data_IF_564757958754
#
_entry.id   IF_564757958754
#
_cell.length_a   1.000
_cell.length_b   1.000
_cell.length_c   1.000
_cell.angle_alpha   90.00
_cell.angle_beta   90.00
_cell.angle_gamma   90.00
#
_symmetry.space_group_name_H-M   'P 1'
#
loop_
_entity.id
_entity.type
_entity.pdbx_description
1 polymer ?
#
# COMPACT_ATOMS: atom_id res chain seq x y z
N UNK A 1 0.53 -0.30 -21.75
CA UNK A 1 -1.06 0.41 -22.12
C UNK A 1 -0.68 1.64 -21.95
N UNK A 2 -1.48 2.70 -22.89
CA UNK A 2 -1.23 4.28 -22.55
C UNK A 2 -1.69 4.44 -21.15
N UNK A 3 -0.74 5.31 -20.53
CA UNK A 3 -1.59 6.50 -19.10
C UNK A 3 -2.80 6.34 -19.27
N UNK A 4 -3.41 6.68 -18.20
CA UNK A 4 -4.84 7.19 -17.98
C UNK A 4 -4.77 8.56 -18.03
N UNK A 5 -3.70 9.06 -17.51
CA UNK A 5 -3.61 10.55 -17.77
C UNK A 5 -2.59 10.57 -18.16
N UNK A 6 -2.36 11.70 -19.01
CA UNK A 6 -0.39 12.26 -19.18
C UNK A 6 -0.01 13.77 -18.88
N UNK A 7 0.46 13.73 -17.76
CA UNK A 7 1.34 15.02 -17.52
C UNK A 7 1.66 15.70 -18.70
N UNK A 8 1.54 17.03 -18.95
CA UNK A 8 2.42 17.79 -19.55
C UNK A 8 3.01 19.00 -19.06
N UNK A 9 4.04 18.16 -19.25
CA UNK A 9 5.53 19.74 -18.61
C UNK A 9 5.33 20.92 -18.75
N UNK A 10 5.01 21.63 -17.58
CA UNK A 10 5.22 23.27 -17.53
C UNK A 10 3.86 23.44 -17.52
N UNK A 11 2.75 22.63 -17.56
CA UNK A 11 0.99 23.11 -17.39
C UNK A 11 1.13 23.21 -15.81
N UNK A 12 0.40 24.29 -15.17
CA UNK A 12 -0.39 24.29 -13.64
C UNK A 12 -0.89 23.03 -13.55
N UNK A 13 -0.35 22.67 -11.82
CA UNK A 13 -0.55 21.80 -11.44
C UNK A 13 -2.63 21.80 -11.52
N UNK A 14 -3.28 22.79 -10.71
CA UNK A 14 -4.39 22.50 -10.82
C UNK A 14 -5.03 22.40 -12.38
N UNK A 15 -4.87 22.56 -12.92
CA UNK A 15 -5.26 22.15 -14.88
C UNK A 15 -5.21 20.72 -15.07
N UNK A 16 -4.26 20.09 -14.39
CA UNK A 16 -3.81 19.05 -14.37
C UNK A 16 -4.19 18.22 -13.90
N UNK A 17 -5.39 18.31 -12.62
CA UNK A 17 -5.73 17.25 -11.29
C UNK A 17 -7.41 16.97 -12.22
N UNK A 18 -7.67 18.40 -13.21
CA UNK A 18 -9.29 17.74 -13.51
C UNK A 18 -8.71 16.59 -14.88
N UNK A 19 -7.82 16.52 -15.41
CA UNK A 19 -7.74 15.46 -16.07
C UNK A 19 -7.61 14.16 -15.35
N UNK A 20 -6.81 14.18 -14.27
CA UNK A 20 -6.41 12.78 -13.81
C UNK A 20 -7.48 12.62 -13.06
N UNK A 21 -9.03 13.17 -12.40
CA UNK A 21 -9.94 12.55 -12.07
C UNK A 21 -10.86 12.01 -13.48
N UNK A 22 -10.80 12.33 -14.41
CA UNK A 22 -11.04 11.32 -15.15
C UNK A 22 -10.52 10.28 -15.98
N UNK A 23 -9.09 10.25 -15.15
CA UNK A 23 -8.32 9.10 -15.39
C UNK A 23 -8.07 7.98 -14.61
N UNK A 24 -8.69 8.83 -13.02
CA UNK A 24 -9.10 7.50 -12.17
C UNK A 24 -10.81 6.92 -12.43
N UNK A 25 -11.49 7.93 -13.17
CA UNK A 25 -12.61 7.04 -13.09
C UNK A 25 -12.50 5.92 -14.39
N UNK A 26 -11.59 5.98 -15.57
CA UNK A 26 -11.59 5.05 -16.02
C UNK A 26 -10.34 3.82 -15.62
N UNK A 27 -9.79 4.20 -14.66
CA UNK A 27 -8.81 3.28 -14.16
C UNK A 27 -9.68 2.30 -13.44
N UNK A 28 -10.87 2.67 -12.28
CA UNK A 28 -11.75 2.04 -11.83
C UNK A 28 -12.82 1.37 -12.97
N UNK A 29 -12.96 1.66 -14.07
CA UNK A 29 -14.15 0.85 -14.70
C UNK A 29 -12.91 -0.19 -15.82
N UNK A 30 -11.41 -0.14 -15.84
CA UNK A 30 -10.97 -1.05 -15.95
C UNK A 30 -11.22 -2.33 -15.85
N UNK A 31 -10.41 -3.41 -16.75
CA UNK A 31 -10.84 -4.95 -16.15
C UNK A 31 -9.26 -5.30 -14.89
N UNK A 32 -9.71 -5.47 -14.06
CA UNK A 32 -9.08 -6.39 -12.82
C UNK A 32 -7.87 -4.90 -12.64
N UNK A 33 -8.78 -3.65 -12.21
CA UNK A 33 -7.87 -2.55 -11.77
C UNK A 33 -7.24 -2.73 -10.64
N UNK A 34 -7.55 -3.39 -9.78
CA UNK A 34 -6.22 -3.91 -9.06
C UNK A 34 -4.77 -4.60 -8.97
N UNK A 35 -4.95 -5.15 -10.31
CA UNK A 35 -3.21 -5.90 -11.04
C UNK A 35 -2.83 -5.09 -12.42
N UNK A 36 -3.89 -3.05 -12.20
CA UNK A 36 -3.12 -2.66 -13.07
C UNK A 36 -1.41 -2.10 -12.68
N UNK A 37 -0.47 -2.56 -13.60
CA UNK A 37 0.86 -2.30 -13.34
C UNK A 37 1.15 -0.76 -13.54
N UNK A 38 1.66 0.46 -12.90
CA UNK A 38 1.89 1.77 -12.83
C UNK A 38 3.10 2.41 -13.88
N UNK A 39 4.06 1.28 -14.13
CA UNK A 39 5.31 1.56 -14.73
C UNK A 39 4.49 1.05 -16.48
N UNK A 40 3.94 -0.02 -16.23
CA UNK A 40 3.55 -0.62 -17.44
C UNK A 40 2.38 0.75 -18.07
N UNK A 41 1.90 1.15 -17.36
CA UNK A 41 0.81 2.09 -17.48
C UNK A 41 1.96 3.83 -17.78
N UNK A 42 2.93 3.88 -16.83
CA UNK A 42 3.77 4.81 -17.25
C UNK A 42 3.38 6.47 -16.62
N UNK A 43 2.83 6.06 -15.29
CA UNK A 43 2.16 6.79 -14.45
C UNK A 43 2.96 7.78 -13.55
N UNK A 44 4.30 8.02 -14.12
CA UNK A 44 5.12 8.79 -13.18
C UNK A 44 4.88 10.36 -13.80
N UNK A 45 4.92 11.25 -12.46
CA UNK A 45 4.25 12.24 -12.81
C UNK A 45 5.00 12.95 -13.11
N UNK A 46 6.65 12.82 -12.67
CA UNK A 46 8.28 13.88 -13.12
C UNK A 46 9.34 12.47 -13.19
N UNK A 47 9.94 12.70 -14.27
CA UNK A 47 11.19 12.14 -14.77
C UNK A 47 11.46 11.47 -13.34
N UNK A 48 11.54 12.07 -12.24
CA UNK A 48 12.46 11.44 -11.08
C UNK A 48 11.08 11.22 -9.83
N UNK A 49 9.95 11.28 -10.54
CA UNK A 49 8.85 10.20 -9.39
C UNK A 49 8.77 9.57 -8.96
N UNK A 50 8.53 8.06 -8.05
CA UNK A 50 8.19 6.66 -8.20
C UNK A 50 7.07 6.51 -8.55
N UNK A 51 6.65 5.62 -8.55
CA UNK A 51 5.34 5.09 -9.41
C UNK A 51 4.09 5.10 -8.11
N UNK A 52 4.38 4.98 -7.19
CA UNK A 52 3.71 5.07 -5.69
C UNK A 52 3.41 6.32 -5.39
N UNK A 53 4.18 7.35 -5.76
CA UNK A 53 3.77 8.91 -6.08
C UNK A 53 3.07 9.57 -7.01
N UNK A 54 2.32 8.51 -7.90
CA UNK A 54 1.46 9.06 -8.92
C UNK A 54 0.59 10.16 -8.67
N UNK A 55 0.35 10.86 -9.34
CA UNK A 55 -1.25 11.74 -9.30
C UNK A 55 -2.45 10.35 -9.30
N UNK A 56 -2.12 9.55 -10.14
CA UNK A 56 -3.14 8.47 -9.73
C UNK A 56 -3.58 7.69 -8.50
N UNK A 57 -1.44 7.42 -7.96
CA UNK A 57 -1.83 6.52 -6.41
C UNK A 57 -2.20 7.55 -5.56
N UNK A 58 -2.30 9.12 -5.91
CA UNK A 58 -2.65 9.95 -4.68
C UNK A 58 -4.08 10.27 -5.12
N UNK A 59 -4.71 10.33 -6.04
CA UNK A 59 -6.19 10.39 -6.00
C UNK A 59 -6.90 9.26 -5.50
N UNK A 60 -6.45 7.90 -6.12
CA UNK A 60 -6.28 6.87 -4.97
C UNK A 60 -6.67 6.56 -3.38
N UNK A 61 -5.72 7.03 -2.61
CA UNK A 61 -5.24 7.12 -1.75
C UNK A 61 -6.40 8.23 -0.64
N UNK A 62 -6.59 9.06 -1.73
CA UNK A 62 -7.70 10.53 -1.25
C UNK A 62 -8.84 9.91 -1.14
N UNK A 63 -9.59 9.37 -2.10
CA UNK A 63 -10.55 8.80 -2.12
C UNK A 63 -10.91 7.68 -1.15
N UNK A 64 -10.20 6.81 -0.83
CA UNK A 64 -9.97 5.79 0.27
C UNK A 64 -10.25 6.43 1.39
N UNK A 65 -9.44 7.93 1.98
CA UNK A 65 -9.56 8.21 3.06
C UNK A 65 -11.28 9.23 3.41
N UNK A 66 -11.30 9.42 1.92
CA UNK A 66 -12.77 10.20 2.07
C UNK A 66 -13.84 8.96 2.16
N UNK A 67 -13.91 7.85 1.79
CA UNK A 67 -14.76 6.78 2.04
C UNK A 67 -14.96 6.11 3.40
N UNK A 68 -13.89 7.18 4.12
CA UNK A 68 -13.82 6.91 5.48
C UNK A 68 -13.80 7.95 6.37
N UNK A 69 -14.42 8.89 5.78
CA UNK A 69 -14.97 10.37 6.36
C UNK A 69 -13.64 11.13 6.99
N UNK A 70 -13.13 11.14 6.29
CA UNK A 70 -11.63 11.85 6.28
C UNK A 70 -11.57 12.96 5.35
N UNK A 71 -11.29 14.20 5.67
CA UNK A 71 -10.65 15.10 4.27
C UNK A 71 -9.18 14.87 3.53
N UNK A 72 -9.26 14.98 2.73
CA UNK A 72 -8.10 14.56 1.68
C UNK A 72 -7.72 15.26 0.14
N UNK A 73 -6.82 15.93 0.58
CA UNK A 73 -6.22 16.56 -1.00
C UNK A 73 -5.11 16.48 -1.01
N UNK A 74 -5.10 16.51 -2.90
CA UNK A 74 -2.72 16.62 -3.23
C UNK A 74 -1.83 17.50 -2.62
N UNK A 75 -0.83 17.81 -2.13
CA UNK A 75 -0.58 19.22 -1.92
C UNK A 75 -0.02 19.61 -3.12
N UNK A 76 0.21 21.01 -3.32
CA UNK A 76 0.25 21.87 -4.47
C UNK A 76 1.49 21.27 -4.91
N UNK A 77 2.73 20.34 -4.62
CA UNK A 77 3.95 19.93 -5.31
C UNK A 77 3.59 18.70 -6.02
N UNK A 78 2.62 18.27 -5.79
CA UNK A 78 1.96 16.80 -6.34
C UNK A 78 3.12 15.84 -6.38
N UNK A 79 3.36 15.85 -5.33
CA UNK A 79 4.50 14.64 -4.16
C UNK A 79 3.64 13.72 -2.85
N UNK A 80 2.74 14.59 -2.74
CA UNK A 80 2.19 14.19 -0.73
C UNK A 80 0.52 14.44 -1.39
N UNK A 81 -0.03 13.80 -0.37
CA UNK A 81 -1.42 13.91 -0.26
C UNK A 81 -1.47 14.71 1.70
N UNK A 82 -2.55 15.60 1.23
CA UNK A 82 -2.68 15.72 2.96
C UNK A 82 -4.14 15.57 3.63
N UNK A 83 -4.44 15.11 4.90
CA UNK A 83 -5.16 14.34 5.89
C UNK A 83 -5.72 15.48 6.64
N UNK A 84 -6.99 15.42 6.47
CA UNK A 84 -7.49 16.11 7.73
C UNK A 84 -8.79 15.52 8.40
N UNK A 85 -8.70 15.90 9.70
CA UNK A 85 -9.71 15.30 10.25
C UNK A 85 -10.38 16.50 11.67
N UNK A 86 -11.61 17.18 11.29
CA UNK A 86 -11.61 18.25 12.23
C UNK A 86 -10.68 19.56 11.92
N UNK A 87 -9.70 19.90 12.78
CA UNK A 87 -9.11 20.98 12.81
C UNK A 87 -7.26 20.17 12.61
N UNK A 88 -7.13 19.06 12.69
CA UNK A 88 -6.06 18.11 12.43
C UNK A 88 -5.84 17.66 11.18
N UNK A 89 -4.59 18.50 10.85
CA UNK A 89 -4.12 18.31 9.13
C UNK A 89 -2.40 17.59 9.65
N UNK A 90 -2.39 16.51 8.58
CA UNK A 90 -0.83 15.93 8.75
C UNK A 90 -0.42 15.78 7.29
N UNK A 91 0.34 15.20 6.58
CA UNK A 91 1.44 14.83 5.30
C UNK A 91 1.45 13.75 5.15
N UNK A 92 1.11 12.98 4.53
CA UNK A 92 1.31 11.66 3.79
C UNK A 92 2.38 11.72 2.33
N UNK A 93 3.04 11.05 3.02
CA UNK A 93 4.07 10.83 1.74
C UNK A 93 3.87 9.56 1.15
N UNK A 94 4.32 8.89 0.06
CA UNK A 94 3.87 7.09 -0.51
C UNK A 94 5.15 6.39 -0.26
N UNK A 95 5.75 5.14 -0.50
CA UNK A 95 6.21 4.58 -0.47
C UNK A 95 5.60 3.22 -1.04
N UNK A 96 6.47 1.64 -1.47
CA UNK A 96 6.32 0.96 -1.81
C UNK A 96 6.23 -0.44 -0.29
N UNK A 97 5.27 -0.96 -0.54
CA UNK A 97 5.27 -1.92 0.80
C UNK A 97 6.57 -2.85 0.83
N UNK A 98 6.30 -3.86 -0.48
CA UNK A 98 7.25 -4.70 -0.64
C UNK A 98 8.54 -4.67 -1.65
N UNK A 99 9.36 -4.03 -1.99
CA UNK A 99 10.14 -3.08 -2.60
C UNK A 99 11.30 -4.20 -3.07
N UNK A 100 11.29 -4.64 -4.50
CA UNK A 100 11.95 -5.73 -4.83
C UNK A 100 13.40 -5.37 -4.95
N UNK A 101 13.73 -4.57 -4.53
CA UNK A 101 15.65 -4.20 -4.24
C UNK A 101 16.51 -5.19 -4.36
N UNK A 102 17.64 -5.36 -4.63
CA UNK A 102 18.74 -6.73 -4.65
C UNK A 102 19.13 -6.93 -2.92
N UNK A 103 18.99 -5.23 -2.19
CA UNK A 103 19.07 -5.51 -1.20
C UNK A 103 17.95 -6.15 0.19
N UNK A 104 16.63 -6.41 -0.56
CA UNK A 104 15.52 -6.52 0.21
C UNK A 104 15.92 -8.16 0.40
N UNK A 105 15.52 -8.59 2.19
CA UNK A 105 15.92 -10.00 2.50
C UNK A 105 15.09 -10.56 2.02
N UNK A 106 13.81 -10.65 1.19
CA UNK A 106 13.21 -11.96 0.79
C UNK A 106 13.49 -12.31 -0.56
N UNK A 107 14.42 -10.94 -1.77
CA UNK A 107 14.82 -11.59 -2.88
C UNK A 107 16.30 -11.84 -2.53
N UNK A 108 16.90 -11.64 -1.92
CA UNK A 108 18.25 -12.73 -1.09
C UNK A 108 18.32 -13.46 -1.18
N UNK A 109 17.28 -13.77 -0.33
CA UNK A 109 17.22 -15.20 0.22
C UNK A 109 16.57 -16.30 -1.70
N UNK A 110 16.06 -15.43 -2.14
CA UNK A 110 15.36 -16.27 -3.72
C UNK A 110 16.79 -16.54 -4.43
N UNK A 111 17.66 -15.69 -4.46
CA UNK A 111 19.05 -15.13 -5.02
C UNK A 111 19.93 -16.67 -4.36
N UNK A 112 20.10 -16.47 -3.47
CA UNK A 112 21.21 -17.62 -2.18
C UNK A 112 20.80 -18.75 -2.87
N UNK A 113 19.17 -18.88 -2.91
CA UNK A 113 18.68 -20.35 -2.98
C UNK A 113 17.99 -20.65 -4.69
N UNK A 114 18.55 -20.11 -5.46
CA UNK A 114 18.08 -20.11 -7.11
C UNK A 114 16.55 -20.54 -6.90
N UNK A 115 15.85 -19.41 -6.30
CA UNK A 115 14.37 -19.99 -6.03
C UNK A 115 13.59 -19.67 -7.39
N UNK A 116 13.50 -20.19 -8.34
CA UNK A 116 12.02 -19.19 -9.56
C UNK A 116 13.95 -18.60 -10.97
N UNK A 117 15.14 -18.84 -10.03
CA UNK A 117 15.84 -18.13 -11.21
C UNK A 117 16.61 -16.91 -10.44
N UNK A 118 16.21 -16.70 -8.98
CA UNK A 118 16.72 -15.91 -8.37
C UNK A 118 15.47 -14.79 -7.95
N UNK A 119 14.84 -14.95 -8.23
CA UNK A 119 13.68 -13.87 -8.38
C UNK A 119 12.39 -14.30 -7.30
N UNK A 120 11.63 -13.28 -6.72
CA UNK A 120 10.37 -13.25 -5.90
C UNK A 120 9.27 -13.65 -6.89
N UNK A 121 8.23 -14.39 -7.12
CA UNK A 121 6.61 -14.10 -8.20
C UNK A 121 6.46 -12.28 -7.73
N UNK A 122 6.11 -11.79 -6.47
CA UNK A 122 5.57 -10.68 -6.02
C UNK A 122 5.88 -9.56 -6.94
N UNK A 123 7.58 -9.60 -7.20
CA UNK A 123 7.99 -9.04 -8.36
C UNK A 123 7.49 -8.42 -9.64
N UNK A 124 6.78 -9.32 -9.91
CA UNK A 124 5.81 -9.00 -11.46
C UNK A 124 4.54 -8.10 -10.83
N UNK A 125 4.44 -7.97 -9.48
CA UNK A 125 3.27 -7.19 -9.63
C UNK A 125 3.65 -5.91 -8.27
N UNK A 126 4.43 -5.37 -8.58
CA UNK A 126 5.25 -4.67 -7.17
C UNK A 126 4.89 -3.31 -7.27
N UNK A 127 4.52 -2.98 -8.49
CA UNK A 127 4.00 -1.67 -9.42
C UNK A 127 1.93 -1.51 -9.22
N UNK A 128 1.45 -2.74 -8.19
CA UNK A 128 0.08 -2.63 -8.42
C UNK A 128 -0.15 -1.92 -6.96
N UNK A 129 -1.50 -0.97 -7.10
CA UNK A 129 -1.42 -0.27 -6.10
C UNK A 129 -2.29 -0.68 -4.65
N UNK A 130 -2.33 -2.10 -4.63
CA UNK A 130 -2.31 -3.22 -3.45
C UNK A 130 -0.59 -3.12 -2.76
N UNK A 131 0.29 -2.33 -3.65
CA UNK A 131 1.68 -2.38 -2.82
C UNK A 131 2.39 -1.02 -2.81
N UNK A 132 1.42 0.14 -2.83
CA UNK A 132 1.29 1.42 -2.53
C UNK A 132 0.96 1.74 -0.79
N UNK A 133 1.92 2.64 -0.51
CA UNK A 133 1.19 2.73 1.17
C UNK A 133 1.46 4.41 1.17
N UNK A 134 0.65 5.07 1.80
CA UNK A 134 0.63 6.20 2.39
C UNK A 134 1.49 6.29 3.58
N UNK A 135 2.42 7.24 3.29
CA UNK A 135 2.77 7.17 5.16
C UNK A 135 3.13 8.17 5.63
N UNK A 136 3.17 8.43 6.89
CA UNK A 136 2.96 10.08 7.48
C UNK A 136 4.57 10.66 7.51
N UNK A 137 4.27 11.75 6.94
CA UNK A 137 5.62 12.76 7.09
C UNK A 137 6.20 12.83 8.22
N UNK A 138 7.27 12.07 8.72
CA UNK A 138 7.70 12.38 10.24
C UNK A 138 8.98 13.54 9.65
N UNK A 139 9.42 14.27 9.21
CA UNK A 139 9.68 15.11 8.91
C UNK A 139 10.13 16.12 10.19
N UNK A 140 10.74 16.46 11.11
CA UNK A 140 11.13 17.79 12.05
C UNK A 140 11.41 18.63 10.83
N UNK A 141 10.99 20.18 11.19
CA UNK A 141 11.99 21.57 10.15
C UNK A 141 13.53 21.48 11.87
N UNK A 142 14.34 21.20 11.03
CA UNK A 142 15.44 21.59 11.22
C UNK A 142 16.35 19.71 11.26
N UNK A 143 16.18 18.89 10.36
CA UNK A 143 17.17 17.49 10.99
C UNK A 143 16.98 16.95 11.78
N UNK A 144 15.69 16.91 12.50
CA UNK A 144 15.78 15.38 13.51
C UNK A 144 15.19 14.09 13.08
N UNK A 145 15.68 13.02 12.57
CA UNK A 145 14.78 11.58 12.46
C UNK A 145 14.92 11.28 10.82
N UNK A 146 15.21 10.06 10.29
CA UNK A 146 15.34 9.80 9.22
C UNK A 146 13.64 9.77 8.55
N UNK A 147 12.99 9.79 7.14
CA UNK A 147 11.89 9.38 7.08
C UNK A 147 11.66 8.19 6.62
N UNK A 148 10.38 8.10 7.02
CA UNK A 148 10.00 6.54 6.79
C UNK A 148 10.30 5.77 6.03
N UNK A 149 10.86 6.26 4.63
CA UNK A 149 11.00 5.83 3.81
C UNK A 149 12.26 5.04 4.12
N UNK A 150 13.16 5.79 4.46
CA UNK A 150 14.63 5.41 4.75
C UNK A 150 14.85 4.75 5.94
N UNK A 151 13.97 4.88 7.08
CA UNK A 151 13.45 3.40 7.84
C UNK A 151 13.15 2.34 7.23
N UNK A 152 12.31 2.33 6.50
CA UNK A 152 11.97 1.00 5.69
C UNK A 152 12.83 0.14 4.44
N UNK A 153 13.55 1.37 4.17
CA UNK A 153 15.64 0.91 3.41
C UNK A 153 16.15 0.04 4.31
N UNK A 154 16.23 0.78 5.61
CA UNK A 154 16.93 0.13 6.99
C UNK A 154 16.64 -1.36 7.64
N UNK A 155 15.37 -1.77 7.56
CA UNK A 155 14.56 -2.45 7.44
C UNK A 155 14.80 -3.59 6.68
N UNK A 156 15.31 -2.94 5.47
CA UNK A 156 15.76 -4.32 4.62
C UNK A 156 14.59 -4.54 3.63
N UNK A 157 13.92 -3.64 3.51
CA UNK A 157 12.59 -3.04 2.73
C UNK A 157 11.35 -4.31 3.04
N UNK A 158 11.54 -4.67 4.37
CA UNK A 158 10.42 -5.63 5.01
C UNK A 158 9.23 -4.67 5.96
N UNK A 159 8.14 -4.56 5.01
CA UNK A 159 6.94 -3.80 5.52
C UNK A 159 6.31 -4.35 6.71
N UNK A 160 6.43 -5.76 7.46
CA UNK A 160 5.69 -5.86 8.59
C UNK A 160 6.69 -5.43 9.63
N UNK A 161 8.45 -5.55 9.68
CA UNK A 161 9.20 -4.69 10.24
C UNK A 161 8.77 -2.75 10.10
N UNK A 162 8.60 -2.20 9.09
CA UNK A 162 8.03 -1.10 9.27
C UNK A 162 7.07 -0.80 9.98
N UNK A 163 5.95 -1.32 9.86
CA UNK A 163 4.17 -1.69 10.71
C UNK A 163 4.58 -1.45 12.35
N UNK A 164 5.77 -2.58 12.70
CA UNK A 164 6.24 -2.21 13.86
C UNK A 164 6.74 -1.57 14.32
N UNK A 165 7.89 -1.16 13.74
CA UNK A 165 8.64 0.32 14.29
C UNK A 165 7.38 1.49 14.22
N UNK A 166 6.60 1.55 13.46
CA UNK A 166 5.50 2.87 13.13
C UNK A 166 4.88 2.42 14.48
N UNK A 167 4.01 1.29 15.44
CA UNK A 167 3.23 0.60 16.42
C UNK A 167 3.85 1.21 17.15
N UNK A 168 5.32 0.66 17.76
CA UNK A 168 5.66 0.97 18.68
C UNK A 168 6.20 2.73 18.91
N UNK A 169 6.38 3.80 18.04
CA UNK A 169 6.97 4.81 17.83
C UNK A 169 5.71 5.78 17.68
N UNK A 170 4.32 5.19 17.56
CA UNK A 170 3.30 6.04 17.12
C UNK A 170 3.14 7.27 17.69
N UNK A 171 3.19 7.43 19.08
CA UNK A 171 3.18 8.50 19.83
C UNK A 171 4.13 9.10 19.66
N UNK A 172 5.47 8.54 19.72
CA UNK A 172 6.31 9.45 19.51
C UNK A 172 7.15 10.37 18.34
N UNK A 173 6.18 10.34 16.96
CA UNK A 173 6.62 10.63 15.90
C UNK A 173 6.59 12.43 16.16
N UNK A 174 7.33 13.13 15.66
CA UNK A 174 7.33 14.62 16.04
C UNK A 174 6.44 15.52 15.15
N UNK A 175 5.47 14.46 14.24
CA UNK A 175 4.18 15.19 13.52
C UNK A 175 3.26 15.04 13.82
N UNK A 176 3.42 14.77 15.54
CA UNK A 176 1.92 14.34 16.29
C UNK A 176 0.69 13.99 15.49
N UNK A 177 1.05 12.81 14.73
CA UNK A 177 0.40 11.81 14.07
C UNK A 177 -0.56 11.36 14.53
N UNK A 178 -0.63 11.13 16.15
CA UNK A 178 -1.64 10.58 16.80
C UNK A 178 -3.02 11.42 16.96
N UNK A 179 -2.56 13.01 16.85
CA UNK A 179 -3.97 14.01 16.97
C UNK A 179 -4.71 13.61 15.74
N UNK A 180 -4.15 13.03 14.82
CA UNK A 180 -5.19 12.38 13.53
C UNK A 180 -5.61 11.75 13.62
N UNK A 181 -4.71 10.51 13.82
CA UNK A 181 -5.55 9.11 14.14
C UNK A 181 -4.80 8.34 15.05
N UNK A 182 -5.31 7.35 15.84
CA UNK A 182 -4.38 6.34 16.26
C UNK A 182 -3.77 5.40 14.87
N UNK A 183 -2.85 4.12 15.54
CA UNK A 183 -1.83 3.35 14.56
C UNK A 183 -2.66 2.26 13.67
N UNK A 184 -3.73 1.94 14.54
CA UNK A 184 -4.96 1.36 14.79
C UNK A 184 -5.81 1.78 13.04
N UNK A 185 -6.39 2.99 13.68
CA UNK A 185 -7.27 3.94 12.07
C UNK A 185 -5.80 3.93 11.14
N UNK A 186 -5.04 4.49 11.28
CA UNK A 186 -3.96 4.51 10.04
C UNK A 186 -3.96 3.63 9.49
N UNK A 187 -3.75 1.95 10.49
CA UNK A 187 -4.13 0.96 9.50
C UNK A 187 -4.89 0.51 8.93
N UNK A 188 -6.19 0.83 9.16
CA UNK A 188 -7.96 0.45 8.39
C UNK A 188 -7.70 1.81 7.56
N UNK A 189 -7.21 2.95 7.89
CA UNK A 189 -7.57 4.51 7.09
C UNK A 189 -6.62 3.75 5.51
N UNK A 190 -5.83 3.29 5.47
CA UNK A 190 -4.82 3.45 4.84
C UNK A 190 -4.77 1.63 4.10
N UNK A 191 -5.82 0.90 4.20
CA UNK A 191 -6.26 -0.07 3.79
C UNK A 191 -4.94 -1.75 4.33
N UNK A 192 -4.08 -0.89 5.23
CA UNK A 192 -3.72 -2.25 5.88
C UNK A 192 -3.70 -3.59 7.30
N UNK A 193 -4.99 -3.23 7.15
CA UNK A 193 -5.31 -3.89 8.50
C UNK A 193 -5.47 -5.82 8.28
N UNK A 194 -4.94 -5.95 7.05
CA UNK A 194 -4.68 -7.73 7.03
C UNK A 194 -3.41 -7.98 7.36
N UNK A 195 -2.54 -7.15 7.46
CA UNK A 195 -0.79 -7.04 8.54
C UNK A 195 -1.34 -7.55 9.71
N UNK A 196 -2.37 -7.45 10.46
CA UNK A 196 -2.53 -8.39 12.01
C UNK A 196 -2.68 -9.74 11.85
N UNK A 197 -1.90 -10.46 12.41
CA UNK A 197 -1.52 -11.83 12.07
C UNK A 197 -2.78 -12.76 12.29
N UNK A 198 -3.46 -12.22 13.20
CA UNK A 198 -5.24 -13.08 13.65
C UNK A 198 -6.08 -12.87 12.20
N UNK A 199 -5.89 -11.67 11.71
CA UNK A 199 -6.70 -11.28 10.48
C UNK A 199 -5.97 -12.02 9.16
N UNK A 200 -4.27 -12.10 8.64
CA UNK A 200 -4.00 -12.34 8.23
C UNK A 200 -4.19 -13.89 7.69
N UNK A 201 -3.98 -14.58 8.92
CA UNK A 201 -4.34 -16.12 9.63
C UNK A 201 -5.60 -16.29 8.91
N UNK A 202 -6.44 -15.46 9.08
CA UNK A 202 -7.96 -15.88 8.78
C UNK A 202 -8.40 -15.90 7.52
N UNK A 203 -7.85 -15.16 6.71
CA UNK A 203 -7.94 -15.02 5.04
C UNK A 203 -7.34 -15.33 4.58
N UNK A 204 -5.69 -16.12 4.70
CA UNK A 204 -5.05 -16.83 4.44
C UNK A 204 -5.02 -18.05 4.13
N UNK A 205 -6.25 -18.80 5.42
CA UNK A 205 -6.57 -20.04 5.20
C UNK A 205 -7.99 -20.21 4.46
N UNK A 206 -8.79 -19.21 4.38
CA UNK A 206 -9.45 -19.11 3.06
C UNK A 206 -9.54 -19.10 1.94
N UNK A 207 -8.33 -18.72 1.71
CA UNK A 207 -7.52 -18.56 0.23
C UNK A 207 -6.66 -19.53 -0.16
N UNK A 208 -6.44 -20.59 1.03
CA UNK A 208 -5.68 -21.66 0.77
C UNK A 208 -6.44 -22.79 0.92
N UNK A 209 -7.57 -23.14 1.63
CA UNK A 209 -8.79 -23.92 1.72
C UNK A 209 -9.36 -24.46 0.01
N UNK A 210 -9.21 -23.76 -1.32
CA UNK A 210 -9.17 -23.55 -1.85
C UNK A 210 -8.80 -24.03 -3.07
N UNK A 211 -8.60 -25.34 -4.31
CA UNK A 211 -8.12 -25.95 -5.24
C UNK A 211 -7.51 -24.81 -6.15
N UNK A 212 -8.92 -24.12 -6.76
CA UNK A 212 -9.58 -23.14 -7.87
C UNK A 212 -9.70 -21.63 -6.93
N UNK A 213 -8.65 -21.11 -7.13
CA UNK A 213 -9.10 -19.27 -6.80
C UNK A 213 -9.84 -18.55 -7.82
N UNK A 214 -10.79 -18.77 -8.08
CA UNK A 214 -12.11 -18.19 -8.52
C UNK A 214 -12.24 -17.10 -7.72
N UNK A 215 -12.59 -15.94 -8.66
CA UNK A 215 -13.76 -14.81 -8.07
C UNK A 215 -14.43 -14.51 -6.58
N UNK A 216 -15.39 -15.92 -6.36
CA UNK A 216 -16.32 -15.92 -5.71
C UNK A 216 -15.19 -16.07 -4.11
N UNK A 217 -14.22 -16.74 -3.85
CA UNK A 217 -13.38 -16.60 -2.87
C UNK A 217 -12.35 -15.45 -2.74
N UNK A 218 -12.72 -14.53 -3.71
CA UNK A 218 -12.37 -13.34 -3.25
C UNK A 218 -13.15 -12.40 -2.70
N UNK A 219 -14.86 -12.84 -3.60
CA UNK A 219 -15.86 -11.99 -2.73
C UNK A 219 -15.96 -12.32 -1.28
N UNK A 220 -15.54 -13.43 -1.14
CA UNK A 220 -15.92 -14.67 0.65
C UNK A 220 -14.52 -13.30 1.26
N UNK A 221 -13.14 -13.69 0.86
CA UNK A 221 -12.33 -12.59 1.60
C UNK A 221 -12.57 -11.51 1.76
N UNK A 222 -12.79 -10.46 0.88
CA UNK A 222 -12.95 -8.99 1.12
C UNK A 222 -14.45 -8.90 1.57
N UNK A 223 -15.38 -9.34 2.24
CA UNK A 223 -16.26 -9.32 2.71
C UNK A 223 -16.28 -9.78 4.14
N UNK A 224 -15.08 -11.45 4.60
CA UNK A 224 -14.53 -11.44 5.75
C UNK A 224 -13.26 -10.14 5.88
N UNK A 225 -13.31 -9.73 5.51
CA UNK A 225 -12.37 -8.52 5.83
C UNK A 225 -12.88 -6.59 5.72
N UNK A 226 -14.12 -6.91 5.44
CA UNK A 226 -14.66 -5.49 5.87
C UNK A 226 -15.65 -5.72 6.81
N UNK A 227 -16.00 -6.86 7.37
CA UNK A 227 -16.63 -6.72 8.62
C UNK A 227 -15.68 -7.16 9.87
N UNK A 228 -14.40 -7.18 9.63
CA UNK A 228 -13.54 -7.47 10.67
C UNK A 228 -12.84 -6.51 11.74
N UNK A 229 -13.13 -6.69 12.84
CA UNK A 229 -12.70 -5.56 14.11
C UNK A 229 -11.01 -6.14 14.54
N UNK A 230 -10.46 -4.86 14.09
CA UNK A 230 -8.69 -4.65 14.73
C UNK A 230 -9.54 -4.84 16.24
N UNK A 231 -8.32 -5.26 17.25
CA UNK A 231 -8.53 -5.84 18.72
C UNK A 231 -6.90 -4.87 19.26
N UNK A 232 -7.58 -4.70 20.09
CA UNK A 232 -6.15 -4.06 21.46
C UNK A 232 -5.01 -5.00 21.43
N UNK A 233 -5.09 -6.30 21.35
CA UNK A 233 -3.80 -7.21 21.28
C UNK A 233 -3.57 -7.67 19.97
N UNK A 234 -3.94 -7.37 19.06
CA UNK A 234 -3.58 -7.66 17.69
C UNK A 234 -1.95 -7.38 17.20
N UNK A 235 -1.44 -8.56 17.08
CA UNK A 235 -0.14 -8.69 16.66
C UNK A 235 0.32 -8.52 15.14
N UNK A 236 0.72 -8.13 14.68
CA UNK A 236 1.53 -7.77 13.28
C UNK A 236 1.89 -9.00 12.99
N UNK A 237 1.90 -9.82 11.90
CA UNK A 237 2.80 -10.71 11.23
C UNK A 237 4.17 -10.70 10.93
N UNK A 238 5.20 -11.41 11.24
CA UNK A 238 6.84 -11.19 11.21
C UNK A 238 6.41 -12.70 9.61
N UNK A 239 7.61 -12.03 9.15
CA UNK A 239 8.63 -12.96 8.46
C UNK A 239 9.77 -13.92 9.07
N UNK A 240 9.78 -12.99 10.31
CA UNK A 240 11.39 -13.28 10.59
C UNK A 240 11.92 -14.97 10.65
N UNK A 241 11.13 -15.67 10.98
CA UNK A 241 10.96 -17.22 11.44
C UNK A 241 11.03 -17.85 10.08
N UNK A 242 10.67 -17.37 9.14
CA UNK A 242 10.27 -17.82 7.73
C UNK A 242 12.32 -17.61 6.86
N UNK A 243 12.34 -16.84 7.01
CA UNK A 243 13.68 -15.85 6.65
C UNK A 243 15.34 -16.79 7.45
N UNK A 244 15.01 -17.20 8.61
CA UNK A 244 15.95 -18.13 9.53
C UNK A 244 16.54 -19.11 8.57
N UNK A 245 15.89 -20.12 8.32
CA UNK A 245 15.56 -20.97 7.13
C UNK A 245 16.07 -21.16 5.86
N UNK A 246 17.25 -20.69 5.53
CA UNK A 246 17.65 -21.20 3.38
C UNK A 246 17.19 -22.00 3.27
N UNK A 247 15.69 -22.79 3.37
CA UNK A 247 15.17 -23.79 2.54
C UNK A 247 14.11 -23.07 1.56
N UNK A 248 14.12 -23.59 0.63
CA UNK A 248 13.29 -23.49 -0.35
C UNK A 248 11.61 -23.38 -0.11
N UNK A 249 11.48 -24.41 0.43
CA UNK A 249 9.83 -24.24 1.02
C UNK A 249 9.64 -22.82 1.56
N UNK A 250 10.34 -22.55 2.53
CA UNK A 250 10.05 -21.19 3.90
C UNK A 250 10.23 -19.89 2.43
N UNK A 251 11.07 -19.77 1.49
CA UNK A 251 11.47 -18.77 0.76
C UNK A 251 9.63 -18.35 -0.43
N UNK A 252 9.76 -19.95 -0.49
CA UNK A 252 8.42 -20.27 -1.42
C UNK A 252 6.60 -19.52 -0.73
N UNK A 253 6.91 -19.94 0.63
CA UNK A 253 5.42 -19.58 1.25
C UNK A 253 5.94 -17.77 1.90
N UNK A 254 7.18 -17.49 1.74
CA UNK A 254 7.38 -15.74 1.57
C UNK A 254 6.55 -15.15 0.46
N UNK A 255 6.92 -15.72 -0.79
CA UNK A 255 6.12 -15.17 -1.97
C UNK A 255 5.04 -15.45 -1.90
N UNK A 256 4.46 -16.64 -1.43
CA UNK A 256 3.08 -16.70 -1.49
C UNK A 256 2.06 -15.38 -0.86
N UNK A 257 2.77 -15.75 0.26
CA UNK A 257 2.34 -14.46 1.37
C UNK A 257 2.40 -13.35 1.11
N UNK A 258 3.36 -12.80 0.34
CA UNK A 258 3.51 -11.50 -0.20
C UNK A 258 2.66 -11.36 -1.39
N UNK A 259 2.76 -12.46 -2.11
CA UNK A 259 1.47 -12.12 -3.60
C UNK A 259 -0.03 -11.86 -2.97
N UNK A 260 0.11 -13.09 -2.20
CA UNK A 260 -1.63 -12.79 -1.52
C UNK A 260 -1.43 -11.29 -0.92
N UNK A 261 -0.75 -10.69 0.42
CA UNK A 261 -0.86 -9.49 0.87
C UNK A 261 -1.18 -8.18 -0.60
N UNK A 262 -0.12 -8.44 -1.50
CA UNK A 262 -1.03 -7.27 -2.13
C UNK A 262 -1.89 -7.23 -3.03
N UNK A 263 -2.11 -8.64 -3.58
CA UNK A 263 -3.41 -8.91 -4.17
C UNK A 263 -4.89 -8.30 -3.37
N UNK A 264 -5.10 -9.30 -2.03
CA UNK A 264 -5.87 -8.85 -1.28
C UNK A 264 -5.87 -7.24 -1.17
N UNK A 265 -4.89 -6.94 -0.77
CA UNK A 265 -5.02 -5.69 -0.64
C UNK A 265 -5.50 -4.34 -1.37
N UNK A 266 -4.81 -4.73 -3.15
CA UNK A 266 -5.42 -4.10 -4.16
C UNK A 266 -6.81 -4.10 -4.49
N UNK A 267 -7.48 -5.67 -4.26
CA UNK A 267 -8.60 -5.76 -4.44
C UNK A 267 -9.96 -5.18 -3.31
N UNK A 268 -9.12 -5.05 -2.23
CA UNK A 268 -9.85 -4.65 -1.00
C UNK A 268 -9.70 -2.98 -1.44
N UNK A 269 -8.69 -2.27 -1.92
CA UNK A 269 -8.87 -0.59 -1.95
C UNK A 269 -10.05 -0.73 -3.37
N UNK A 270 -9.79 -1.32 -4.36
CA UNK A 270 -11.15 -1.40 -5.58
C UNK A 270 -12.06 -1.55 -5.06
N UNK A 271 -12.56 -2.77 -4.12
CA UNK A 271 -14.05 -2.67 -3.60
C UNK A 271 -14.34 -1.60 -3.01
N UNK A 272 -13.37 -1.18 -1.69
CA UNK A 272 -13.86 -0.01 -1.05
C UNK A 272 -14.29 1.34 -2.00
N UNK A 273 -13.51 2.04 -3.19
CA UNK A 273 -13.77 2.64 -4.35
C UNK A 273 -15.02 2.80 -4.74
N UNK A 274 -15.01 1.61 -5.48
CA UNK A 274 -16.75 1.24 -6.05
C UNK A 274 -17.67 1.38 -5.67
N UNK A 275 -17.85 0.55 -3.84
CA UNK A 275 -18.65 1.01 -3.06
C UNK A 275 -18.85 2.32 -2.77
N UNK A 276 -17.83 3.50 -2.44
CA UNK A 276 -18.24 4.23 -2.26
C UNK A 276 -18.40 5.37 -3.24
N UNK A 277 -18.14 4.76 -4.68
CA UNK A 277 -18.58 5.72 -5.79
C UNK A 277 -20.35 5.38 -6.20
N UNK A 278 -20.88 4.05 -5.83
CA UNK A 278 -22.11 4.16 -6.42
C UNK A 278 -23.08 4.29 -5.11
N UNK A 279 -22.77 4.65 -4.08
CA UNK A 279 -23.36 5.10 -2.89
C UNK A 279 -23.43 6.71 -3.19
N UNK A 280 -22.80 7.23 -4.07
CA UNK A 280 -22.55 8.84 -4.04
C UNK A 280 -23.56 9.51 -5.90
N UNK A 281 -24.21 8.26 -6.10
CA UNK A 281 -24.87 8.73 -7.44
C UNK A 281 -26.22 8.13 -7.31
#
# INVERSE_FOLDING_TARGET
MPPYCKHIKGKHYGTEIDDWVDGYFKYLKSTEPWNYDFENGKEKYLENTDYEQSILSQLIFIEIFKSQKLSADICECGLSITVNKGTVKKTFLFDVMHNPKRGCQPCQQAILNNYNGGKMQFENIYHCVGNFAPIPRTIISKNYGPRLQQIHEYLNELWPCLLKFMQDNWMCFPTDIYELMSFKEYMKYSCQQMYYERIFNKLYCIYNASENKTDNIWDKIIRELSNIVIDEQDRLISFDNLLKKSDIEMIEEIDKRITFLIELRGRFIIYLLKKHHFTTL
#
